data_IF_463742265552
#
_entry.id   IF_463742265552
#
_cell.length_a   1.000
_cell.length_b   1.000
_cell.length_c   1.000
_cell.angle_alpha   90.00
_cell.angle_beta   90.00
_cell.angle_gamma   90.00
#
_symmetry.space_group_name_H-M   'P 1'
#
loop_
_entity.id
_entity.type
_entity.pdbx_description
1 polymer ?
#
# COMPACT_ATOMS: atom_id res chain seq x y z
N UNK A 1 20.54 32.18 26.59
CA UNK A 1 19.27 31.33 26.32
C UNK A 1 18.64 31.21 24.69
N UNK A 2 19.50 29.82 24.19
CA UNK A 2 19.27 29.74 22.68
C UNK A 2 17.75 29.51 22.51
N UNK A 3 16.82 29.87 21.89
CA UNK A 3 15.72 29.36 21.48
C UNK A 3 15.68 28.80 20.35
N UNK A 4 15.57 27.00 20.75
CA UNK A 4 15.25 26.23 19.03
C UNK A 4 14.91 26.49 18.37
N UNK A 5 14.15 26.94 17.77
CA UNK A 5 13.58 26.88 16.79
C UNK A 5 13.06 25.48 16.25
N UNK A 6 12.56 24.65 16.97
CA UNK A 6 11.88 23.25 16.13
C UNK A 6 10.85 23.43 15.10
N UNK A 7 12.16 23.83 13.73
CA UNK A 7 11.15 23.67 12.53
C UNK A 7 10.03 22.62 12.55
N UNK A 8 8.66 22.79 12.55
CA UNK A 8 7.62 22.06 12.42
C UNK A 8 7.50 22.14 10.90
N UNK A 9 8.13 21.04 10.26
CA UNK A 9 7.77 21.23 8.69
C UNK A 9 6.32 20.54 8.79
N UNK A 10 5.54 21.18 8.09
CA UNK A 10 4.42 20.86 7.70
C UNK A 10 4.26 19.32 7.72
N UNK A 11 3.21 18.41 8.91
CA UNK A 11 3.43 17.62 8.24
C UNK A 11 2.77 17.10 6.44
N UNK A 12 3.57 16.45 6.11
CA UNK A 12 3.73 15.97 4.69
C UNK A 12 2.56 14.99 5.00
N UNK A 13 1.16 14.78 4.89
CA UNK A 13 0.50 13.68 5.38
C UNK A 13 -0.27 13.57 3.96
N UNK A 14 0.65 12.53 3.21
CA UNK A 14 -0.11 11.65 2.36
C UNK A 14 -1.33 10.86 3.15
N UNK A 15 -2.85 10.91 2.61
CA UNK A 15 -3.48 10.51 2.82
C UNK A 15 -4.21 9.35 1.80
N UNK A 16 -4.10 8.27 2.33
CA UNK A 16 -4.82 7.20 1.73
C UNK A 16 -6.07 6.77 1.75
N UNK A 17 -6.99 6.69 1.10
CA UNK A 17 -8.55 6.88 1.06
C UNK A 17 -9.18 5.59 -0.08
N UNK A 18 -9.85 4.58 -0.52
CA UNK A 18 -10.16 3.60 -1.13
C UNK A 18 -11.56 3.95 -1.19
N UNK A 19 -12.07 3.85 -2.37
CA UNK A 19 -13.62 4.19 -3.02
C UNK A 19 -13.42 2.64 -3.85
N UNK A 20 -15.22 2.87 -3.74
CA UNK A 20 -15.82 1.45 -4.68
C UNK A 20 -15.52 0.45 -3.99
N UNK A 21 -15.01 0.06 -3.09
CA UNK A 21 -14.55 -1.10 -2.67
C UNK A 21 -15.93 -2.37 -2.87
N UNK A 22 -15.49 -3.01 -3.51
CA UNK A 22 -16.07 -4.46 -4.06
C UNK A 22 -15.34 -5.89 -4.22
N UNK A 23 -15.87 -6.92 -4.08
CA UNK A 23 -15.46 -8.01 -3.72
C UNK A 23 -14.84 -9.10 -4.86
N UNK A 24 -13.55 -9.41 -5.07
CA UNK A 24 -13.34 -9.41 -6.38
C UNK A 24 -13.73 -10.74 -7.43
N UNK A 25 -14.67 -11.59 -5.98
CA UNK A 25 -15.32 -12.61 -6.66
C UNK A 25 -16.20 -13.09 -5.59
N UNK A 26 -17.51 -13.45 -5.87
CA UNK A 26 -18.58 -13.37 -5.07
C UNK A 26 -18.13 -14.47 -3.62
N UNK A 27 -18.09 -13.98 -2.66
CA UNK A 27 -17.24 -14.93 -1.49
C UNK A 27 -16.29 -14.79 -0.84
N UNK A 28 -15.38 -14.29 -1.90
CA UNK A 28 -13.89 -14.13 -1.46
C UNK A 28 -13.79 -13.29 -0.37
N UNK A 29 -12.71 -12.96 0.48
CA UNK A 29 -12.69 -12.14 1.65
C UNK A 29 -11.11 -11.18 1.19
N UNK A 30 -11.23 -10.89 -0.15
CA UNK A 30 -10.62 -9.98 -0.53
C UNK A 30 -11.07 -9.20 -1.75
N UNK A 31 -11.08 -7.77 -1.42
CA UNK A 31 -11.76 -6.61 -2.75
C UNK A 31 -10.73 -6.19 -3.01
N UNK A 32 -11.40 -5.90 -4.69
CA UNK A 32 -10.71 -4.27 -5.08
C UNK A 32 -11.38 -3.34 -4.89
N UNK A 33 -10.41 -1.92 -5.23
CA UNK A 33 -10.87 -0.36 -5.04
C UNK A 33 -10.92 -0.02 -5.62
N UNK A 34 -11.03 1.53 -5.19
CA UNK A 34 -10.32 2.99 -6.42
C UNK A 34 -9.52 3.89 -5.29
N UNK A 35 -7.85 3.31 -5.86
CA UNK A 35 -7.19 4.31 -4.57
C UNK A 35 -7.75 6.30 -4.65
N UNK A 36 -7.63 6.70 -3.73
CA UNK A 36 -7.59 7.87 -3.77
C UNK A 36 -6.56 8.59 -2.64
N UNK A 37 -5.53 9.44 -3.33
CA UNK A 37 -4.48 10.01 -2.42
C UNK A 37 -5.00 11.71 -2.41
N UNK A 38 -4.51 12.14 -1.13
CA UNK A 38 -4.51 13.43 -0.98
C UNK A 38 -3.68 14.01 -0.39
N UNK A 39 -3.21 15.22 -0.70
CA UNK A 39 -1.59 15.83 0.44
C UNK A 39 -1.21 16.53 -0.68
N UNK A 40 -0.28 17.07 -0.45
CA UNK A 40 0.77 18.12 -0.73
C UNK A 40 1.78 18.03 -1.99
N UNK A 41 2.01 16.52 -2.37
CA UNK A 41 2.25 15.49 -3.37
C UNK A 41 1.54 14.98 -3.17
N UNK A 42 1.26 14.33 -4.54
CA UNK A 42 0.20 12.94 -4.61
C UNK A 42 1.77 12.44 -6.04
N UNK A 43 2.00 10.74 -5.45
CA UNK A 43 2.54 10.38 -7.07
C UNK A 43 2.02 9.71 -8.20
N UNK A 44 2.16 9.59 -9.37
CA UNK A 44 1.52 9.07 -10.75
C UNK A 44 1.42 7.56 -10.53
N UNK A 45 0.39 6.81 -9.59
CA UNK A 45 0.24 5.93 -9.75
C UNK A 45 -0.41 4.88 -10.72
N UNK A 46 -0.44 3.83 -11.08
CA UNK A 46 -1.64 3.28 -11.94
C UNK A 46 -2.92 3.43 -11.82
N UNK A 47 -3.95 2.99 -12.61
CA UNK A 47 -5.21 3.52 -12.36
C UNK A 47 -5.84 2.18 -11.39
N UNK A 48 -6.78 2.33 -11.09
CA UNK A 48 -7.89 0.98 -10.36
C UNK A 48 -6.75 -0.43 -10.37
N UNK A 49 -7.36 -1.53 -9.67
CA UNK A 49 -7.19 -2.74 -9.29
C UNK A 49 -6.25 -2.62 -7.54
N UNK A 50 -6.90 -1.56 -7.07
CA UNK A 50 -6.47 -1.69 -5.82
C UNK A 50 -6.98 -2.44 -4.73
N UNK A 51 -6.18 -3.34 -3.56
CA UNK A 51 -6.68 -3.64 -2.72
C UNK A 51 -7.07 -2.70 -1.10
N UNK A 52 -7.80 -2.61 -0.77
CA UNK A 52 -8.71 -1.40 0.41
C UNK A 52 -7.11 -1.91 1.40
N UNK A 53 -6.21 -2.66 1.49
CA UNK A 53 -4.97 -2.30 2.22
C UNK A 53 -3.80 -1.47 1.94
N UNK A 54 -3.44 -0.78 3.47
CA UNK A 54 -2.43 0.37 3.48
C UNK A 54 -1.66 -0.07 4.62
N UNK A 55 -0.48 0.29 4.71
CA UNK A 55 0.29 -0.04 5.91
C UNK A 55 1.22 1.43 5.45
N UNK A 56 1.39 2.06 7.20
CA UNK A 56 2.39 3.43 7.26
C UNK A 56 3.45 3.57 8.74
N UNK A 57 4.62 3.97 7.77
CA UNK A 57 5.40 3.90 8.71
C UNK A 57 5.06 4.59 9.78
N UNK A 58 5.53 4.50 11.28
CA UNK A 58 5.34 5.47 12.45
C UNK A 58 5.73 7.12 12.25
N UNK A 59 6.42 7.38 11.62
CA UNK A 59 7.21 9.16 10.70
C UNK A 59 6.16 9.00 9.69
N UNK A 60 5.18 8.38 8.98
CA UNK A 60 4.47 8.84 8.13
C UNK A 60 5.01 8.86 7.20
N UNK A 61 6.49 8.50 6.65
CA UNK A 61 7.34 8.77 5.65
C UNK A 61 7.07 7.66 4.71
N UNK A 62 7.09 6.85 5.08
CA UNK A 62 6.89 5.19 4.10
C UNK A 62 5.04 4.97 3.98
N UNK A 63 4.67 4.95 2.90
CA UNK A 63 3.21 4.47 2.72
C UNK A 63 3.17 3.06 1.89
N UNK A 64 2.72 2.08 2.36
CA UNK A 64 2.40 0.57 1.35
C UNK A 64 1.16 0.95 1.15
N UNK A 65 0.86 0.28 -0.59
CA UNK A 65 -0.21 0.38 -0.75
C UNK A 65 0.05 -1.45 -1.52
N UNK A 66 -1.40 -1.71 -1.60
CA UNK A 66 -1.68 -3.58 -2.17
C UNK A 66 -2.10 -2.98 -3.39
N UNK A 67 -1.28 -3.38 -5.03
CA UNK A 67 -2.22 -3.62 -5.96
C UNK A 67 -2.62 -5.13 -6.59
N UNK A 68 -3.67 -5.35 -7.01
CA UNK A 68 -3.96 -6.57 -7.13
C UNK A 68 -2.92 -6.47 -9.14
N UNK A 69 -2.57 -8.27 -9.02
CA UNK A 69 -1.81 -8.20 -10.72
C UNK A 69 -2.15 -9.27 -11.24
N UNK A 70 -3.30 -9.27 -12.01
CA UNK A 70 -3.80 -10.35 -12.33
C UNK A 70 -2.82 -10.91 -13.36
N UNK A 71 -2.48 -12.11 -13.92
CA UNK A 71 -1.90 -12.87 -14.94
C UNK A 71 -2.64 -14.48 -14.87
N UNK A 72 -2.99 -14.62 -16.16
CA UNK A 72 -3.56 -16.15 -16.32
C UNK A 72 -4.08 -16.62 -15.26
N UNK A 73 -5.48 -16.42 -15.06
CA UNK A 73 -6.37 -16.89 -13.95
C UNK A 73 -5.67 -17.34 -12.43
N UNK A 74 -4.56 -16.66 -12.45
CA UNK A 74 -4.00 -16.75 -10.59
C UNK A 74 -4.26 -15.15 -10.09
N UNK A 75 -4.43 -15.07 -9.01
CA UNK A 75 -4.55 -14.34 -8.21
C UNK A 75 -2.39 -13.95 -8.10
N UNK A 76 -1.98 -13.18 -7.73
CA UNK A 76 -0.91 -12.03 -7.61
C UNK A 76 -1.19 -10.93 -7.05
N UNK A 77 -0.13 -10.17 -6.51
CA UNK A 77 -0.46 -8.91 -6.01
C UNK A 77 1.07 -8.17 -5.64
N UNK A 78 1.23 -6.69 -6.10
CA UNK A 78 2.39 -6.36 -6.20
C UNK A 78 2.48 -5.11 -4.69
N UNK A 79 3.44 -4.90 -3.94
CA UNK A 79 3.15 -3.58 -2.72
C UNK A 79 4.17 -2.55 -3.58
N UNK A 80 3.24 -1.56 -3.36
CA UNK A 80 4.10 0.10 -3.72
C UNK A 80 4.28 0.57 -2.57
N UNK A 81 5.26 0.98 -2.39
CA UNK A 81 5.91 1.75 -1.06
C UNK A 81 6.32 3.12 -1.64
N UNK A 82 5.55 4.19 -1.26
CA UNK A 82 5.61 5.58 -1.29
C UNK A 82 6.50 6.03 -0.44
N UNK A 83 7.58 7.10 -0.82
CA UNK A 83 8.77 7.91 0.30
C UNK A 83 7.72 9.15 -0.01
N UNK A 84 7.39 9.71 0.83
CA UNK A 84 6.47 10.86 1.07
C UNK A 84 7.68 12.45 1.01
N UNK A 85 8.79 11.66 2.04
CA UNK A 85 9.75 12.77 1.80
C UNK A 85 10.78 13.10 0.85
N UNK A 86 10.99 11.82 0.11
CA UNK A 86 11.67 11.91 -1.24
C UNK A 86 10.88 12.43 -2.35
N UNK A 87 9.37 12.52 -1.72
CA UNK A 87 8.50 12.27 -3.29
C UNK A 87 8.97 11.93 -4.76
N UNK A 88 8.84 10.27 -4.18
CA UNK A 88 9.37 9.26 -5.41
C UNK A 88 8.12 8.13 -4.66
N UNK A 89 8.18 6.87 -5.72
CA UNK A 89 7.49 5.72 -5.27
C UNK A 89 8.21 4.51 -5.85
N UNK A 90 8.36 3.36 -5.15
CA UNK A 90 9.09 1.94 -5.94
C UNK A 90 7.91 1.12 -6.08
N UNK A 91 8.09 0.13 -6.36
CA UNK A 91 7.11 -1.05 -6.90
C UNK A 91 8.07 -2.28 -6.76
N UNK A 92 7.79 -3.33 -5.64
CA UNK A 92 7.90 -4.68 -5.10
C UNK A 92 8.27 -5.40 -6.11
N UNK A 93 8.58 -6.68 -6.25
CA UNK A 93 7.83 -7.90 -7.48
C UNK A 93 6.55 -8.60 -7.17
N UNK A 94 6.28 -9.25 -8.10
CA UNK A 94 4.87 -9.52 -8.13
C UNK A 94 4.96 -10.71 -7.51
N UNK A 95 4.42 -10.44 -5.62
CA UNK A 95 3.80 -11.77 -4.82
C UNK A 95 2.49 -12.84 -6.11
N UNK A 96 3.08 -13.66 -5.65
CA UNK A 96 1.86 -14.74 -5.74
C UNK A 96 1.08 -14.89 -4.63
N UNK A 97 -0.37 -15.43 -4.77
CA UNK A 97 -1.68 -15.25 -3.66
C UNK A 97 -2.28 -14.43 -3.71
N UNK A 98 -2.59 -13.69 -2.86
CA UNK A 98 -3.57 -12.86 -2.50
C UNK A 98 -2.78 -12.31 -0.93
N UNK A 99 -3.07 -10.86 -0.77
CA UNK A 99 -2.28 -10.42 0.24
C UNK A 99 -3.75 -10.07 1.52
N UNK A 100 -3.07 -10.58 2.79
CA UNK A 100 -4.08 -10.67 3.38
C UNK A 100 -3.87 -9.29 4.70
N UNK A 101 -2.45 -8.99 4.91
CA UNK A 101 -2.24 -8.21 5.90
C UNK A 101 -1.15 -7.56 5.45
N UNK A 102 -0.80 -6.40 5.94
CA UNK A 102 0.45 -5.41 5.40
C UNK A 102 0.58 -4.59 6.40
N UNK A 103 1.97 -4.78 6.98
CA UNK A 103 1.88 -3.92 8.29
C UNK A 103 3.57 -3.06 7.48
N UNK A 104 4.35 -2.34 8.23
CA UNK A 104 5.71 -1.84 8.54
C UNK A 104 6.63 -2.12 9.43
N UNK A 105 7.54 -3.14 9.42
CA UNK A 105 8.25 -3.19 10.61
C UNK A 105 9.17 -2.31 10.89
N UNK A 106 9.10 -1.85 12.08
CA UNK A 106 10.37 -0.39 12.16
C UNK A 106 11.72 -1.17 12.68
N UNK A 107 11.91 -2.60 12.93
CA UNK A 107 13.55 -2.95 12.49
C UNK A 107 14.14 -3.17 11.83
N UNK A 108 13.59 -3.38 10.80
CA UNK A 108 14.40 -3.69 9.16
C UNK A 108 13.83 -2.37 8.55
N UNK A 109 12.92 -1.67 8.61
CA UNK A 109 12.62 -0.69 8.02
C UNK A 109 12.32 -0.94 6.45
N UNK A 110 11.17 -2.10 6.58
CA UNK A 110 10.48 -2.65 5.68
C UNK A 110 8.82 -2.78 5.95
N UNK A 111 8.01 -2.79 4.58
CA UNK A 111 6.85 -3.49 4.38
C UNK A 111 7.09 -5.18 4.42
N UNK A 112 6.32 -5.56 5.59
CA UNK A 112 5.78 -7.09 5.75
C UNK A 112 4.62 -7.38 5.61
N UNK A 113 4.00 -8.39 5.22
CA UNK A 113 2.85 -9.14 4.88
C UNK A 113 2.10 -10.29 4.55
N UNK A 114 1.33 -10.90 5.21
CA UNK A 114 0.55 -12.35 4.84
C UNK A 114 -0.10 -12.44 3.92
N UNK A 115 0.21 -13.58 3.33
CA UNK A 115 -0.39 -13.82 2.03
C UNK A 115 -1.27 -15.45 2.09
N UNK A 116 -2.31 -15.33 1.60
CA UNK A 116 -3.06 -16.71 1.27
C UNK A 116 -2.70 -16.93 0.05
N UNK A 117 -2.25 -18.57 -0.06
CA UNK A 117 -2.30 -19.39 -1.47
C UNK A 117 -3.65 -20.14 -1.75
N UNK A 118 -4.22 -19.95 -2.59
CA UNK A 118 -4.82 -21.04 -3.37
C UNK A 118 -4.30 -22.23 -3.69
N UNK A 119 -4.26 -23.15 -3.45
CA UNK A 119 -3.73 -24.68 -3.74
C UNK A 119 -5.09 -25.38 -4.39
N UNK A 120 -5.34 -25.31 -6.03
CA UNK A 120 -6.67 -26.37 -6.06
C UNK A 120 -6.12 -27.53 -6.05
N UNK A 121 -6.17 -28.82 -4.73
CA UNK A 121 -5.54 -29.60 -5.15
C UNK A 121 -6.62 -30.68 -6.33
N UNK A 122 -6.08 -31.69 -6.62
CA UNK A 122 -6.56 -32.15 -7.92
C UNK A 122 -7.16 -33.41 -7.46
#
# INVERSE_FOLDING_TARGET
MISFLRKFLPNQDLKVAFKNVMEIRMGAPFNGADLELTGSWIPDLPQGGWQDLTACSSDKRYVGLVRWEHLEGSPNFVVYTIDTKRKDFTKADRVAGCCKKIWWDENSQKFEFDRFLYVKTK
#
